data_IF_551914663681
#
_entry.id   IF_551914663681
#
_cell.length_a   1.000
_cell.length_b   1.000
_cell.length_c   1.000
_cell.angle_alpha   90.00
_cell.angle_beta   90.00
_cell.angle_gamma   90.00
#
_symmetry.space_group_name_H-M   'P 1'
#
loop_
_entity.id
_entity.type
_entity.pdbx_description
1 polymer ?
#
# COMPACT_ATOMS: atom_id res chain seq x y z
N UNK A 1 4.91 16.90 1.90
CA UNK A 1 4.50 17.14 3.30
C UNK A 1 3.69 16.69 4.25
N UNK A 2 4.14 15.57 5.19
CA UNK A 2 4.92 15.92 6.25
C UNK A 2 5.32 15.00 7.08
N UNK A 3 6.35 14.94 7.74
CA UNK A 3 7.30 14.18 8.30
C UNK A 3 6.42 14.87 9.58
N UNK A 4 5.52 14.54 10.15
CA UNK A 4 5.05 14.64 11.28
C UNK A 4 5.57 14.46 12.84
N UNK A 5 6.60 15.22 12.91
CA UNK A 5 7.65 15.44 13.99
C UNK A 5 6.80 14.99 15.34
N UNK A 6 5.55 15.36 15.64
CA UNK A 6 5.18 15.75 17.11
C UNK A 6 4.43 14.50 17.70
N UNK A 7 4.21 13.51 16.99
CA UNK A 7 3.52 12.64 18.19
C UNK A 7 3.97 11.09 18.67
N UNK A 8 5.58 9.93 17.89
CA UNK A 8 6.34 9.97 18.75
C UNK A 8 5.04 8.82 19.12
N UNK A 9 4.14 8.16 18.02
CA UNK A 9 3.11 7.23 17.69
C UNK A 9 3.31 6.07 16.75
N UNK A 10 2.63 5.24 16.36
CA UNK A 10 2.09 4.09 15.32
C UNK A 10 1.18 5.55 14.28
N UNK A 11 1.45 6.03 13.11
CA UNK A 11 0.20 6.84 12.59
C UNK A 11 -0.53 5.84 11.71
N UNK A 12 -1.06 5.84 12.47
CA UNK A 12 -2.52 4.91 11.66
C UNK A 12 -2.99 5.38 10.31
N UNK A 13 -3.06 7.24 9.83
CA UNK A 13 -3.08 7.43 8.81
C UNK A 13 -2.20 7.09 8.02
N UNK A 14 -0.46 7.17 8.31
CA UNK A 14 0.33 6.14 7.44
C UNK A 14 -0.36 5.25 6.93
N UNK A 15 -0.42 3.98 7.75
CA UNK A 15 -0.96 2.84 7.45
C UNK A 15 -2.03 2.92 6.84
N UNK A 16 -3.12 3.59 6.54
CA UNK A 16 -4.02 3.90 5.71
C UNK A 16 -3.63 4.41 4.25
N UNK A 17 -2.79 5.31 4.64
CA UNK A 17 -2.18 5.62 2.71
C UNK A 17 -1.67 4.83 2.44
N UNK A 18 -0.86 4.21 3.15
CA UNK A 18 -0.35 2.88 2.12
C UNK A 18 -1.18 1.62 1.76
N UNK A 19 -1.91 1.08 3.03
CA UNK A 19 -3.06 0.62 2.56
C UNK A 19 -4.25 0.65 0.84
N UNK A 20 -4.31 1.95 1.40
CA UNK A 20 -5.29 2.77 -0.05
C UNK A 20 -4.28 2.87 -1.83
N UNK A 21 -2.84 2.99 -1.23
CA UNK A 21 -2.17 2.68 -2.24
C UNK A 21 -2.01 1.51 -3.12
N UNK A 22 -1.61 0.23 -2.20
CA UNK A 22 -1.87 -0.86 -2.12
C UNK A 22 -3.06 -1.60 -2.86
N UNK A 23 -4.21 -1.12 -2.69
CA UNK A 23 -5.24 -1.39 -3.04
C UNK A 23 -5.24 -1.01 -4.15
N UNK A 24 -5.21 0.31 -4.78
CA UNK A 24 -4.98 0.96 -5.88
C UNK A 24 -4.40 0.56 -6.95
N UNK A 25 -3.32 -0.18 -6.53
CA UNK A 25 -2.01 -0.79 -7.34
C UNK A 25 -2.54 -1.70 -7.95
N UNK A 26 -3.42 -2.91 -6.87
CA UNK A 26 -3.73 -3.88 -6.98
C UNK A 26 -4.93 -3.86 -8.14
N UNK A 27 -5.75 -2.98 -7.52
CA UNK A 27 -6.97 -3.27 -8.48
C UNK A 27 -6.77 -2.27 -10.18
N UNK A 28 -5.47 -2.14 -9.96
CA UNK A 28 -5.66 -1.55 -11.69
C UNK A 28 -4.09 -2.13 -12.38
N UNK A 29 -2.90 -2.14 -12.90
CA UNK A 29 -1.81 -2.63 -13.62
C UNK A 29 -0.91 -3.28 -12.57
N UNK A 30 -1.04 -2.98 -11.09
CA UNK A 30 0.17 -3.18 -10.13
C UNK A 30 0.87 -1.77 -9.87
N UNK A 31 1.72 -1.85 -9.64
CA UNK A 31 2.72 -0.59 -9.52
C UNK A 31 3.97 -0.63 -8.56
N UNK A 32 4.92 -0.08 -8.16
CA UNK A 32 5.82 0.24 -7.15
C UNK A 32 5.59 1.24 -5.99
N UNK A 33 5.36 0.91 -4.67
CA UNK A 33 5.42 1.67 -3.69
C UNK A 33 7.06 2.32 -3.50
N UNK A 34 7.73 3.08 -2.75
CA UNK A 34 8.79 3.41 -2.34
C UNK A 34 8.31 4.17 -0.57
N UNK A 35 8.77 3.54 0.16
CA UNK A 35 8.42 4.21 1.94
C UNK A 35 9.98 4.38 2.20
N UNK A 36 10.17 5.64 3.04
CA UNK A 36 11.55 6.15 3.53
C UNK A 36 12.20 7.04 2.76
N UNK A 37 10.97 7.56 1.86
CA UNK A 37 11.25 8.82 0.39
C UNK A 37 10.29 10.03 0.89
N UNK A 38 11.12 11.12 0.45
CA UNK A 38 9.59 12.22 0.50
C UNK A 38 9.17 12.62 -1.01
N UNK A 39 8.40 13.30 -1.19
CA UNK A 39 7.75 14.03 -2.27
C UNK A 39 9.20 14.30 -3.50
N UNK A 40 9.68 15.10 -2.99
CA UNK A 40 11.35 15.66 -3.64
C UNK A 40 12.38 14.80 -3.66
N UNK A 41 12.03 13.36 -3.49
CA UNK A 41 12.88 12.36 -3.79
C UNK A 41 14.80 12.53 -2.62
N UNK A 42 14.21 13.55 -1.46
CA UNK A 42 14.90 13.43 -0.55
C UNK A 42 14.34 11.49 0.48
N UNK A 43 15.74 10.89 0.75
CA UNK A 43 16.34 9.30 1.60
C UNK A 43 15.96 9.78 3.40
N UNK A 44 14.75 9.97 3.68
CA UNK A 44 14.16 9.40 4.85
C UNK A 44 14.54 8.29 5.61
N UNK A 45 14.78 7.26 4.60
CA UNK A 45 14.60 5.85 6.07
C UNK A 45 13.00 6.19 6.29
N UNK A 46 13.41 4.44 6.70
CA UNK A 46 12.46 3.41 7.81
C UNK A 46 12.75 3.56 9.11
N UNK A 47 13.91 3.45 9.38
CA UNK A 47 14.12 3.03 10.67
C UNK A 47 13.70 3.85 11.91
N UNK A 48 12.85 4.91 11.65
CA UNK A 48 12.05 5.56 12.94
C UNK A 48 11.24 4.85 12.84
N UNK A 49 10.21 4.02 11.90
CA UNK A 49 9.32 3.54 11.95
C UNK A 49 9.72 1.75 12.70
N UNK A 50 10.99 1.35 12.41
CA UNK A 50 10.94 0.53 13.91
C UNK A 50 10.85 0.61 15.17
N UNK A 51 10.74 1.71 15.70
CA UNK A 51 10.81 2.49 17.03
C UNK A 51 8.90 1.64 17.59
N UNK A 52 8.10 2.02 16.30
CA UNK A 52 7.07 1.79 16.86
C UNK A 52 6.49 0.18 16.59
N UNK A 53 7.80 -1.35 16.30
CA UNK A 53 7.46 -2.22 16.17
C UNK A 53 7.92 -2.65 17.35
N UNK A 54 6.85 -4.16 17.71
CA UNK A 54 7.86 -5.51 18.36
C UNK A 54 9.39 -6.21 17.82
N UNK A 55 9.74 -5.67 16.96
CA UNK A 55 10.44 -6.50 16.60
C UNK A 55 11.34 -4.85 15.60
N UNK A 56 11.83 -4.38 16.33
CA UNK A 56 12.81 -3.37 15.80
C UNK A 56 13.45 -3.12 15.12
N UNK A 57 13.72 -3.80 14.05
CA UNK A 57 14.21 -4.15 12.77
C UNK A 57 13.17 -4.37 11.07
N UNK A 58 14.30 -4.76 10.44
CA UNK A 58 14.06 -4.71 8.81
C UNK A 58 12.85 -6.02 8.49
N UNK A 59 13.36 -6.91 9.25
CA UNK A 59 11.76 -8.34 9.65
C UNK A 59 10.50 -8.07 10.22
N UNK A 60 11.01 -7.33 11.38
CA UNK A 60 10.06 -6.67 12.36
C UNK A 60 8.91 -5.65 11.04
N UNK A 61 9.27 -4.62 10.57
CA UNK A 61 8.52 -3.88 9.75
C UNK A 61 8.16 -4.59 8.33
N UNK A 62 8.41 -5.15 7.61
CA UNK A 62 8.01 -6.18 6.40
C UNK A 62 7.06 -7.29 7.47
N UNK A 63 7.24 -7.59 8.28
CA UNK A 63 5.97 -8.56 8.98
C UNK A 63 4.80 -7.44 9.30
N UNK A 64 5.10 -6.04 9.58
CA UNK A 64 4.21 -5.40 9.64
C UNK A 64 3.17 -4.73 8.79
N UNK A 65 4.26 -4.33 7.68
CA UNK A 65 3.60 -4.34 6.15
C UNK A 65 2.34 -5.69 5.84
N UNK A 66 3.21 -6.40 6.17
CA UNK A 66 2.51 -8.06 5.66
C UNK A 66 0.74 -8.08 6.36
N UNK A 67 0.74 -7.73 7.77
CA UNK A 67 -0.46 -7.74 8.35
C UNK A 67 -1.26 -6.19 8.28
N UNK A 68 -0.45 -4.96 7.75
CA UNK A 68 -0.97 -4.77 7.17
C UNK A 68 -2.47 -4.54 6.18
N UNK A 69 -1.28 -5.49 5.31
CA UNK A 69 -2.60 -5.97 4.36
C UNK A 69 -3.55 -6.82 4.46
N UNK A 70 -2.91 -8.06 4.90
CA UNK A 70 -4.02 -8.80 5.12
C UNK A 70 -5.01 -8.53 6.41
N UNK A 71 -5.00 -7.52 7.40
CA UNK A 71 -5.85 -6.79 7.82
C UNK A 71 -6.99 -6.06 7.39
N UNK A 72 -6.31 -5.37 6.33
CA UNK A 72 -6.98 -3.95 5.82
C UNK A 72 -7.68 -4.47 4.00
N UNK A 73 -6.63 -6.14 3.78
CA UNK A 73 -7.35 -5.62 2.49
C UNK A 73 -7.58 -7.11 1.79
N UNK A 74 -7.21 -8.24 2.61
CA UNK A 74 -7.78 -9.72 2.91
C UNK A 74 -6.20 -10.43 2.60
N UNK A 75 -6.49 -11.73 3.35
CA UNK A 75 -5.34 -12.80 3.39
C UNK A 75 -4.70 -12.52 2.03
N UNK A 76 -5.86 -12.95 0.73
CA UNK A 76 -5.38 -13.47 -0.40
C UNK A 76 -4.12 -12.34 -1.25
N UNK A 77 -4.89 -10.67 -0.49
CA UNK A 77 -3.81 -9.76 -0.78
C UNK A 77 -2.35 -9.52 -0.98
N UNK A 78 -1.88 -10.18 -0.01
CA UNK A 78 -0.29 -10.26 0.62
C UNK A 78 0.07 -11.17 -0.83
N UNK A 79 -0.32 -11.78 -1.28
CA UNK A 79 0.31 -12.69 -2.18
C UNK A 79 0.82 -11.37 -3.65
N UNK A 80 0.15 -10.23 -3.43
CA UNK A 80 0.17 -9.65 -4.90
C UNK A 80 1.64 -8.70 -4.39
N UNK A 81 1.68 -8.53 -3.19
CA UNK A 81 3.05 -8.01 -2.21
C UNK A 81 4.29 -8.62 -2.40
N UNK A 82 5.40 -8.02 -3.50
CA UNK A 82 6.63 -8.29 -2.94
C UNK A 82 7.67 -7.16 -2.23
N UNK A 83 8.32 -7.33 -1.37
CA UNK A 83 8.94 -6.60 -0.24
C UNK A 83 10.75 -6.78 -0.59
N UNK A 84 11.26 -5.47 -1.03
CA UNK A 84 12.35 -5.60 -1.30
C UNK A 84 13.35 -4.13 -0.47
N UNK A 85 13.90 -4.19 0.31
CA UNK A 85 14.54 -3.00 1.40
C UNK A 85 16.09 -2.78 0.57
N UNK A 86 15.98 -1.49 0.22
CA UNK A 86 17.61 -1.06 -0.45
C UNK A 86 18.47 0.11 -0.05
N UNK A 87 19.12 -0.18 0.42
CA UNK A 87 19.76 1.03 1.37
C UNK A 87 20.55 1.64 0.34
N UNK A 88 20.82 2.76 0.96
CA UNK A 88 21.39 3.84 0.28
C UNK A 88 21.94 5.01 1.62
N UNK A 89 22.71 5.74 1.86
CA UNK A 89 23.22 7.05 2.23
C UNK A 89 22.88 6.48 3.82
N UNK A 90 23.26 5.10 4.40
CA UNK A 90 23.41 5.13 5.91
C UNK A 90 21.68 4.58 5.99
N UNK A 91 20.72 5.20 5.46
CA UNK A 91 19.50 4.82 5.54
C UNK A 91 18.47 3.64 4.46
N UNK A 92 17.32 2.94 4.61
CA UNK A 92 16.96 2.07 4.27
C UNK A 92 15.59 2.28 3.77
N UNK A 93 15.31 2.45 2.35
CA UNK A 93 14.16 2.35 1.60
C UNK A 93 13.50 0.97 1.16
N UNK A 94 12.13 0.96 2.05
CA UNK A 94 11.44 -0.10 1.54
C UNK A 94 10.73 -0.02 0.17
N UNK A 95 11.28 -1.08 -0.61
CA UNK A 95 10.25 -0.92 -2.24
C UNK A 95 9.21 -2.02 -2.01
N UNK A 96 7.89 -2.08 -2.09
CA UNK A 96 7.02 -2.55 -1.99
C UNK A 96 6.50 -2.51 -3.75
N UNK A 97 6.86 -3.94 -4.58
CA UNK A 97 6.34 -3.99 -5.83
C UNK A 97 5.16 -5.03 -5.82
N UNK A 98 4.21 -4.37 -6.43
CA UNK A 98 2.47 -4.92 -6.25
C UNK A 98 2.37 -4.99 -7.61
N UNK A 99 1.64 -6.43 -7.29
CA UNK A 99 0.69 -6.91 -8.69
C UNK A 99 -0.29 -6.82 -8.96
N UNK A 100 -0.24 -6.42 -9.95
CA UNK A 100 -2.49 -6.60 -10.15
C UNK A 100 -2.78 -7.59 -9.75
N UNK A 101 -4.15 -7.64 -9.13
CA UNK A 101 -4.89 -8.30 -8.72
C UNK A 101 -5.69 -9.13 -9.99
N UNK A 102 -6.29 -10.42 -9.99
CA UNK A 102 -7.44 -10.58 -10.74
C UNK A 102 -8.68 -10.40 -10.54
N UNK A 103 -9.06 -10.63 -9.21
CA UNK A 103 -10.13 -9.83 -8.47
C UNK A 103 -10.07 -8.50 -8.17
N UNK A 104 -11.56 -7.23 -7.71
CA UNK A 104 -11.46 -6.86 -6.87
C UNK A 104 -10.42 -6.64 -5.64
N UNK A 105 -9.79 -6.06 -5.19
CA UNK A 105 -9.53 -5.68 -3.87
C UNK A 105 -10.05 -4.63 -2.95
N UNK A 106 -10.93 -5.04 -1.90
CA UNK A 106 -11.62 -3.65 -1.28
C UNK A 106 -10.76 -3.76 0.10
N UNK A 107 -10.47 -2.04 0.53
CA UNK A 107 -9.92 -1.70 1.52
C UNK A 107 -11.10 -2.07 2.60
N UNK A 108 -10.46 -2.53 3.74
CA UNK A 108 -11.27 -2.24 5.09
C UNK A 108 -10.91 -1.61 6.00
N UNK A 109 -12.27 -0.20 6.00
CA UNK A 109 -12.30 1.18 7.15
C UNK A 109 -13.10 0.48 7.95
N UNK A 110 -12.87 0.27 9.39
CA UNK A 110 -13.89 -0.43 9.84
C UNK A 110 -15.25 -1.15 9.74
N UNK A 111 -16.17 -0.77 9.10
CA UNK A 111 -17.33 -1.58 8.94
C UNK A 111 -17.95 -1.58 7.21
N UNK A 112 -16.74 -0.49 6.69
CA UNK A 112 -17.06 0.00 5.38
C UNK A 112 -16.11 -0.73 4.31
N UNK A 113 -16.45 -1.20 3.19
CA UNK A 113 -15.68 -1.59 2.51
C UNK A 113 -15.65 -0.43 1.15
N UNK A 114 -14.15 0.06 0.99
CA UNK A 114 -13.53 0.68 -0.15
C UNK A 114 -13.24 0.20 -1.41
N UNK A 115 -13.39 0.68 -2.55
CA UNK A 115 -12.55 0.32 -3.76
C UNK A 115 -12.09 1.53 -4.32
N UNK A 116 -10.98 1.46 -4.42
CA UNK A 116 -9.33 2.25 -4.97
C UNK A 116 -8.97 1.91 -6.12
N UNK A 117 -8.92 2.92 -6.96
CA UNK A 117 -7.94 2.54 -8.04
C UNK A 117 -6.33 3.44 -8.40
N UNK A 118 -5.80 3.54 -8.80
CA UNK A 118 -4.19 4.11 -8.86
C UNK A 118 -4.82 4.99 -10.51
N UNK A 119 -4.85 6.20 -10.51
CA UNK A 119 -4.95 6.30 -11.71
C UNK A 119 -3.64 7.74 -11.45
N UNK A 120 -3.23 7.27 -12.66
CA UNK A 120 -2.32 8.45 -12.52
C UNK A 120 -0.83 8.27 -11.25
N UNK A 121 -0.88 9.61 -11.00
CA UNK A 121 0.08 9.92 -9.29
C UNK A 121 -0.92 10.04 -8.07
N UNK A 122 -2.18 9.32 -8.54
CA UNK A 122 -3.18 9.45 -7.33
C UNK A 122 -3.69 8.60 -7.18
N UNK A 123 -4.45 8.07 -6.03
CA UNK A 123 -5.62 6.89 -5.74
C UNK A 123 -6.90 7.86 -5.47
N UNK A 124 -7.39 6.99 -6.37
CA UNK A 124 -9.33 7.73 -6.41
C UNK A 124 -10.16 6.41 -5.68
N UNK A 125 -10.90 6.49 -4.71
CA UNK A 125 -12.08 5.92 -4.55
C UNK A 125 -13.04 6.12 -5.31
N UNK A 126 -13.66 4.68 -6.07
CA UNK A 126 -14.52 4.63 -6.94
C UNK A 126 -16.12 4.28 -5.97
N UNK A 127 -16.90 4.84 -6.69
CA UNK A 127 -18.34 4.60 -6.04
C UNK A 127 -18.45 3.28 -6.82
N UNK A 128 -20.19 2.69 -6.73
CA UNK A 128 -20.35 1.63 -6.84
C UNK A 128 -20.56 1.27 -8.07
N UNK A 129 -21.31 2.85 -8.75
CA UNK A 129 -21.03 2.37 -10.23
C UNK A 129 -19.80 2.75 -10.89
N UNK A 130 -19.03 3.39 -10.46
CA UNK A 130 -18.05 3.35 -11.18
C UNK A 130 -16.96 2.48 -11.07
N UNK A 131 -16.72 1.21 -9.60
CA UNK A 131 -16.27 0.40 -9.75
C UNK A 131 -17.00 -0.49 -10.21
N UNK A 132 -18.43 -0.64 -10.74
CA UNK A 132 -18.61 -1.47 -11.72
C UNK A 132 -18.30 -1.56 -13.26
N UNK A 133 -18.41 -0.19 -13.28
CA UNK A 133 -18.23 0.10 -15.03
C UNK A 133 -16.33 -0.23 -14.91
N UNK A 134 -15.63 -0.26 -14.35
CA UNK A 134 -14.35 -0.45 -13.91
C UNK A 134 -13.72 -2.03 -14.19
N UNK A 135 -14.82 -3.01 -13.33
CA UNK A 135 -14.95 -4.24 -13.15
C UNK A 135 -15.36 -4.87 -15.55
N UNK A 136 -15.94 -4.09 -15.32
CA UNK A 136 -16.01 -4.26 -16.44
C UNK A 136 -14.95 -4.30 -17.85
N UNK A 137 -14.52 -3.55 -17.82
CA UNK A 137 -13.54 -2.86 -18.89
C UNK A 137 -12.50 -3.76 -18.84
N UNK A 138 -12.05 -4.56 -16.81
CA UNK A 138 -11.05 -5.36 -17.11
C UNK A 138 -11.12 -6.42 -16.91
N UNK A 139 -11.84 -6.91 -16.84
CA UNK A 139 -12.32 -8.56 -17.01
C UNK A 139 -12.29 -8.37 -18.98
N UNK A 140 -11.38 -9.48 -19.30
CA UNK A 140 -11.76 -9.86 -20.93
C UNK A 140 -12.79 -10.16 -21.13
N UNK A 141 -13.94 -9.53 -21.95
CA UNK A 141 -14.68 -9.28 -22.64
C UNK A 141 -14.66 -10.80 -23.64
N UNK A 142 -15.47 -12.04 -22.42
CA UNK A 142 -15.40 -12.79 -23.20
C UNK A 142 -14.04 -13.85 -24.16
N UNK A 143 -14.11 -15.12 -23.08
CA UNK A 143 -13.15 -16.15 -23.93
C UNK A 143 -14.45 -17.08 -24.13
N UNK A 144 -14.65 -16.49 -25.43
CA UNK A 144 -15.71 -17.44 -26.07
C UNK A 144 -15.43 -18.94 -26.10
#
# INVERSE_FOLDING_TARGET
>A
MRWDVKEGRVNKNLEKVIAKSLAGFMNHRGGNLLIGLSDDGTIKGIEADYNSLNNKNRDGFERALIDLVNNQLGGSAGTFVHIQFLESEGYTICWVIVDAATEPVYLKDGNISRYFVRLGNSTRELDVREAQNHFAHRLPLGKH
#
